data_IF_778704401790
#
_entry.id   IF_778704401790
#
_cell.length_a   1.000
_cell.length_b   1.000
_cell.length_c   1.000
_cell.angle_alpha   90.00
_cell.angle_beta   90.00
_cell.angle_gamma   90.00
#
_symmetry.space_group_name_H-M   'P 1'
#
loop_
_entity.id
_entity.type
_entity.pdbx_description
1 polymer ?
#
# COMPACT_ATOMS: atom_id res chain seq x y z
N UNK A 1 6.35 28.85 23.01
CA UNK A 1 5.70 27.49 24.07
C UNK A 1 4.10 27.12 23.35
N UNK A 2 3.50 27.96 24.30
CA UNK A 2 2.15 28.35 24.48
C UNK A 2 1.12 27.73 23.27
N UNK A 3 1.70 28.79 21.79
CA UNK A 3 1.32 27.91 20.73
C UNK A 3 1.25 26.65 20.18
N UNK A 4 2.02 25.85 20.45
CA UNK A 4 2.69 24.65 20.50
C UNK A 4 2.09 23.77 20.94
N UNK A 5 1.60 24.24 22.38
CA UNK A 5 0.45 22.94 23.37
C UNK A 5 -0.76 23.48 23.03
N UNK A 6 -1.11 23.95 22.20
CA UNK A 6 -2.42 23.90 21.17
C UNK A 6 -3.10 23.26 20.23
N UNK A 7 -1.53 22.26 19.44
CA UNK A 7 -1.39 21.23 18.79
C UNK A 7 -1.45 19.85 19.06
N UNK A 8 -1.85 19.96 20.48
CA UNK A 8 -1.48 18.71 21.01
C UNK A 8 -0.59 17.73 20.90
N UNK A 9 1.03 18.55 20.74
CA UNK A 9 2.29 17.33 20.22
C UNK A 9 2.67 17.04 22.06
N UNK A 10 3.29 15.77 21.48
CA UNK A 10 4.01 15.34 22.80
C UNK A 10 5.20 15.56 23.20
N UNK A 11 5.66 15.73 24.19
CA UNK A 11 6.98 16.85 25.21
C UNK A 11 7.80 16.13 23.61
N UNK A 12 8.11 15.46 23.49
CA UNK A 12 9.29 14.86 22.04
C UNK A 12 8.99 15.50 21.21
N UNK A 13 7.55 16.01 20.46
CA UNK A 13 7.49 16.39 19.55
C UNK A 13 7.70 18.12 19.87
N UNK A 14 7.34 18.39 20.76
CA UNK A 14 7.66 20.09 21.23
C UNK A 14 9.36 20.50 20.85
N UNK A 15 10.06 19.42 21.71
CA UNK A 15 11.30 19.80 21.36
C UNK A 15 11.93 19.47 19.93
N UNK A 16 11.28 18.81 19.20
CA UNK A 16 11.96 18.77 17.80
C UNK A 16 11.83 19.78 17.14
N UNK A 17 10.49 19.82 16.97
CA UNK A 17 10.01 21.61 16.90
C UNK A 17 10.46 22.64 16.89
N UNK A 18 11.00 22.77 18.22
CA UNK A 18 11.81 23.81 18.83
C UNK A 18 13.33 23.86 18.17
N UNK A 19 13.84 22.52 18.31
CA UNK A 19 15.04 22.27 17.95
C UNK A 19 15.45 23.02 16.47
N UNK A 20 14.41 22.36 15.36
CA UNK A 20 14.43 22.76 14.19
C UNK A 20 14.06 24.42 14.06
N UNK A 21 13.35 25.21 14.59
CA UNK A 21 13.30 26.55 14.61
C UNK A 21 14.32 27.49 15.20
N UNK A 22 14.53 26.96 16.45
CA UNK A 22 16.30 26.89 17.01
C UNK A 22 17.50 27.38 15.83
N UNK A 23 17.26 26.01 15.41
CA UNK A 23 18.62 25.76 14.14
C UNK A 23 18.29 26.99 12.97
N UNK A 24 16.87 27.05 12.59
CA UNK A 24 16.61 27.73 11.67
C UNK A 24 16.90 29.71 11.70
N UNK A 25 16.73 29.92 12.72
CA UNK A 25 17.21 31.33 13.44
C UNK A 25 18.44 31.34 14.01
N UNK A 26 19.22 30.61 14.17
CA UNK A 26 20.32 30.77 14.24
C UNK A 26 21.06 30.74 13.50
N UNK A 27 20.95 29.70 12.40
CA UNK A 27 21.83 29.20 10.80
C UNK A 27 22.60 30.87 10.03
N UNK A 28 23.34 31.36 9.56
CA UNK A 28 23.87 32.20 8.97
C UNK A 28 23.30 32.42 7.76
N UNK A 29 23.40 31.20 7.32
CA UNK A 29 22.36 31.14 5.90
C UNK A 29 21.55 30.06 5.55
N UNK A 30 20.04 30.33 4.81
CA UNK A 30 19.85 29.26 4.36
C UNK A 30 20.29 27.99 3.70
N UNK A 31 21.50 27.97 2.78
CA UNK A 31 21.80 26.81 2.07
C UNK A 31 22.33 25.96 3.37
N UNK A 32 23.62 26.63 4.09
CA UNK A 32 24.32 25.99 5.13
C UNK A 32 23.18 25.57 6.21
N UNK A 33 21.80 25.76 6.35
CA UNK A 33 20.81 25.06 7.39
C UNK A 33 20.38 23.87 6.27
N UNK A 34 19.95 24.08 5.26
CA UNK A 34 19.56 22.98 4.01
C UNK A 34 20.77 21.74 4.34
N UNK A 35 21.57 22.32 3.76
CA UNK A 35 23.05 21.23 4.24
C UNK A 35 23.17 20.42 5.64
N UNK A 36 22.85 21.42 6.42
CA UNK A 36 22.84 20.72 7.74
C UNK A 36 21.80 19.43 7.83
N UNK A 37 20.61 19.74 7.83
CA UNK A 37 19.23 19.17 7.46
C UNK A 37 19.80 18.08 6.39
N UNK A 38 20.37 18.41 5.22
CA UNK A 38 20.23 17.09 4.36
C UNK A 38 21.01 16.33 4.29
N UNK A 39 22.51 16.40 5.57
CA UNK A 39 23.02 15.33 6.72
C UNK A 39 22.74 14.90 7.59
N UNK A 40 21.74 15.23 8.30
CA UNK A 40 21.48 14.82 9.21
C UNK A 40 20.36 13.39 9.16
N UNK A 41 20.51 12.67 8.09
CA UNK A 41 19.60 11.48 8.27
C UNK A 41 21.35 10.53 8.73
N UNK A 42 21.28 9.67 9.53
CA UNK A 42 22.17 8.67 10.14
C UNK A 42 21.31 7.60 10.08
N UNK A 43 21.75 7.15 9.20
CA UNK A 43 21.10 5.52 8.75
C UNK A 43 22.00 4.62 9.85
N UNK A 44 21.37 3.69 10.71
CA UNK A 44 21.89 2.95 11.42
C UNK A 44 22.63 1.82 10.96
N UNK A 45 23.81 1.37 11.20
CA UNK A 45 25.09 0.79 10.67
C UNK A 45 24.59 -0.65 10.73
N UNK A 46 23.99 -1.03 11.53
CA UNK A 46 23.52 -2.22 12.30
C UNK A 46 22.75 -3.32 11.05
N UNK A 47 23.57 -4.19 11.09
CA UNK A 47 23.17 -5.71 10.47
C UNK A 47 22.57 -6.47 10.83
N UNK A 48 21.51 -5.97 11.75
CA UNK A 48 20.42 -6.99 12.35
C UNK A 48 19.15 -7.49 11.43
N UNK A 49 19.10 -8.50 10.61
CA UNK A 49 17.69 -9.28 9.96
C UNK A 49 16.73 -9.07 11.28
N UNK A 50 15.74 -8.49 10.76
CA UNK A 50 14.46 -8.91 11.40
C UNK A 50 13.91 -9.98 10.43
N UNK A 51 13.29 -10.40 11.08
CA UNK A 51 12.42 -11.02 10.23
C UNK A 51 11.24 -10.89 10.11
N UNK A 52 10.38 -10.18 9.16
CA UNK A 52 9.07 -9.47 8.53
C UNK A 52 8.33 -10.39 7.94
N UNK A 53 7.00 -10.49 8.70
CA UNK A 53 5.63 -11.26 8.01
C UNK A 53 4.79 -10.67 7.00
N UNK A 54 4.48 -11.27 6.12
CA UNK A 54 3.99 -10.93 4.90
C UNK A 54 2.33 -10.05 5.09
N UNK A 55 2.61 -9.26 4.44
CA UNK A 55 0.98 -8.19 4.71
C UNK A 55 0.93 -8.50 3.25
N UNK A 56 -0.61 -8.07 2.52
CA UNK A 56 -1.09 -8.35 1.23
C UNK A 56 -2.43 -7.70 1.58
N UNK A 57 -2.32 -6.36 0.68
CA UNK A 57 -3.33 -5.51 0.57
C UNK A 57 -4.11 -5.94 -0.59
N UNK A 58 -5.78 -6.27 -0.57
CA UNK A 58 -6.89 -6.38 -1.40
C UNK A 58 -7.69 -5.32 -1.48
N UNK A 59 -8.04 -4.77 -2.61
CA UNK A 59 -8.50 -3.62 -2.89
C UNK A 59 -9.17 -3.11 -4.80
N UNK A 60 -10.49 -3.19 -4.52
CA UNK A 60 -11.32 -2.62 -5.82
C UNK A 60 -11.17 -1.38 -5.69
N UNK A 61 -10.35 -0.44 -6.98
CA UNK A 61 -9.79 0.89 -6.17
C UNK A 61 -11.38 1.37 -7.17
N UNK A 62 -12.04 0.80 -8.00
CA UNK A 62 -13.23 1.63 -8.65
C UNK A 62 -12.84 2.62 -9.61
N UNK A 63 -11.63 2.42 -10.45
CA UNK A 63 -11.19 3.68 -10.97
C UNK A 63 -9.56 3.77 -10.33
N UNK A 64 -7.90 3.39 -10.93
CA UNK A 64 -6.85 3.88 -10.34
C UNK A 64 -6.93 5.17 -10.79
N UNK A 65 -7.26 6.10 -12.09
CA UNK A 65 -6.80 7.30 -12.56
C UNK A 65 -7.26 8.69 -11.16
N UNK A 66 -8.92 8.06 -10.19
CA UNK A 66 -9.28 9.02 -9.35
C UNK A 66 -8.89 8.70 -7.76
N UNK A 67 -8.49 7.52 -7.41
CA UNK A 67 -7.88 6.91 -6.10
C UNK A 67 -7.03 6.31 -5.31
N UNK A 68 -6.00 7.00 -7.06
CA UNK A 68 -4.48 6.07 -6.73
C UNK A 68 -4.05 6.70 -5.45
N UNK A 69 -4.44 8.03 -4.84
CA UNK A 69 -3.61 8.60 -3.85
C UNK A 69 -4.34 8.03 -2.63
N UNK A 70 -5.20 7.86 -2.62
CA UNK A 70 -6.27 7.26 -1.34
C UNK A 70 -5.52 5.62 -1.58
N UNK A 71 -5.64 4.45 -2.31
CA UNK A 71 -5.00 3.28 -2.35
C UNK A 71 -3.26 3.39 -1.70
N UNK A 72 -2.60 4.40 -2.40
CA UNK A 72 -1.32 4.77 -1.99
C UNK A 72 -1.49 4.77 -0.32
N UNK A 73 -2.15 5.99 0.05
CA UNK A 73 -1.88 6.09 1.57
C UNK A 73 -2.51 5.04 2.53
N UNK A 74 -3.17 4.17 1.94
CA UNK A 74 -3.85 2.55 2.69
C UNK A 74 -2.50 1.72 2.59
N UNK A 75 -1.79 1.67 1.11
CA UNK A 75 -0.63 0.56 1.46
C UNK A 75 0.22 1.06 2.46
N UNK A 76 0.64 2.14 2.83
CA UNK A 76 1.95 2.81 3.71
C UNK A 76 0.94 2.89 5.22
N UNK A 77 -0.33 2.85 5.69
CA UNK A 77 -0.75 2.56 6.87
C UNK A 77 -1.01 1.43 6.98
N UNK A 78 -0.70 0.09 6.07
CA UNK A 78 -1.20 -1.15 5.91
C UNK A 78 -0.14 -1.77 6.21
N UNK A 79 1.36 -0.88 5.94
CA UNK A 79 2.81 -1.63 5.42
C UNK A 79 2.63 -2.81 4.75
N UNK A 80 1.49 -3.00 3.72
CA UNK A 80 1.65 -4.40 3.13
C UNK A 80 2.60 -3.91 1.89
N UNK A 81 3.19 -5.31 1.61
CA UNK A 81 4.41 -5.83 1.38
C UNK A 81 3.90 -6.04 -0.50
N UNK A 82 2.58 -6.36 -1.00
CA UNK A 82 1.84 -6.88 -1.92
C UNK A 82 0.57 -6.17 -2.16
N UNK A 83 0.02 -5.59 -2.91
CA UNK A 83 -0.70 -5.10 -3.41
C UNK A 83 -1.86 -5.42 -4.46
N UNK A 84 -3.02 -5.74 -4.43
CA UNK A 84 -4.02 -6.62 -5.36
C UNK A 84 -4.77 -5.80 -5.67
N UNK A 85 -4.68 -4.65 -6.88
CA UNK A 85 -5.79 -3.83 -7.27
C UNK A 85 -6.82 -4.11 -7.95
N UNK A 86 -8.41 -4.34 -8.28
CA UNK A 86 -8.95 -4.67 -9.32
C UNK A 86 -9.79 -3.19 -9.43
N UNK A 87 -10.49 -3.33 -10.80
CA UNK A 87 -11.16 -2.13 -11.59
C UNK A 87 -10.29 -0.97 -11.28
N UNK A 88 -8.39 -1.28 -11.87
CA UNK A 88 -7.84 0.42 -12.05
C UNK A 88 -8.22 0.66 -13.14
N UNK A 89 -8.78 0.30 -14.07
CA UNK A 89 -9.40 1.02 -15.39
C UNK A 89 -8.57 0.98 -16.44
N UNK A 90 -8.78 1.75 -17.39
CA UNK A 90 -7.64 1.67 -18.48
C UNK A 90 -6.58 3.02 -18.17
N UNK A 91 -6.26 3.87 -17.03
CA UNK A 91 -5.64 4.81 -16.84
C UNK A 91 -4.58 4.27 -15.15
N UNK A 92 -4.61 3.44 -15.33
CA UNK A 92 -3.70 2.33 -14.65
C UNK A 92 -2.41 2.77 -14.13
N UNK A 93 -2.04 3.61 -15.18
CA UNK A 93 -0.63 4.00 -14.94
C UNK A 93 -0.40 5.80 -15.25
N UNK A 94 -1.62 6.45 -14.65
CA UNK A 94 -1.25 8.13 -14.56
C UNK A 94 -0.57 8.16 -13.58
N UNK A 95 -0.77 7.19 -11.99
CA UNK A 95 0.22 7.62 -11.21
C UNK A 95 0.38 6.13 -10.50
N UNK A 96 1.85 6.29 -10.53
CA UNK A 96 2.61 5.56 -10.11
C UNK A 96 2.76 4.94 -8.24
N UNK A 97 2.68 3.48 -8.15
CA UNK A 97 2.99 3.56 -6.79
C UNK A 97 4.29 3.68 -6.02
N UNK A 98 4.75 4.70 -5.68
CA UNK A 98 6.23 4.52 -5.32
C UNK A 98 6.56 3.31 -4.52
N UNK A 99 7.82 2.68 -4.79
CA UNK A 99 8.78 1.97 -3.85
C UNK A 99 8.08 0.48 -4.13
N UNK A 100 7.14 0.15 -5.81
CA UNK A 100 6.51 -1.03 -6.09
C UNK A 100 6.90 -1.24 -7.76
N UNK A 101 7.23 -2.63 -7.87
CA UNK A 101 6.98 -2.72 -8.82
C UNK A 101 5.69 -3.26 -9.82
N UNK A 102 5.05 -2.89 -10.79
CA UNK A 102 3.54 -2.96 -11.18
C UNK A 102 3.61 -3.75 -11.57
N UNK A 103 2.89 -5.03 -12.29
CA UNK A 103 1.92 -5.95 -12.98
C UNK A 103 1.11 -5.73 -13.47
N UNK A 104 0.49 -5.38 -14.38
CA UNK A 104 -0.83 -4.96 -15.21
C UNK A 104 -1.48 -6.21 -15.75
N UNK A 105 -2.78 -6.25 -15.72
CA UNK A 105 -3.39 -6.89 -16.69
C UNK A 105 -4.81 -6.76 -17.11
N UNK A 106 -4.86 -5.64 -18.59
CA UNK A 106 -5.77 -4.83 -19.33
C UNK A 106 -7.10 -6.30 -18.73
N UNK A 107 -8.37 -5.13 -18.61
CA UNK A 107 -9.79 -6.22 -18.78
C UNK A 107 -10.40 -5.97 -19.93
N UNK A 108 -11.41 -6.46 -20.00
CA UNK A 108 -11.99 -7.01 -21.11
C UNK A 108 -13.42 -5.59 -21.22
N UNK A 109 -13.32 -4.31 -20.24
CA UNK A 109 -14.31 -3.28 -20.34
C UNK A 109 -13.32 -1.94 -19.58
N UNK A 110 -13.64 -1.06 -19.78
CA UNK A 110 -13.27 0.33 -19.36
C UNK A 110 -12.66 0.30 -18.14
N UNK A 111 -13.66 -0.29 -17.07
CA UNK A 111 -13.39 -0.08 -15.63
C UNK A 111 -12.76 -1.33 -14.86
N UNK A 112 -12.46 -2.03 -16.56
CA UNK A 112 -11.62 -3.89 -15.42
C UNK A 112 -9.87 -3.26 -15.43
N UNK A 113 -9.30 -4.35 -15.73
CA UNK A 113 -8.24 -4.32 -15.16
C UNK A 113 -7.91 -4.90 -13.82
N UNK A 114 -6.59 -5.36 -13.79
CA UNK A 114 -5.76 -5.98 -12.22
C UNK A 114 -4.61 -5.34 -12.40
N UNK A 115 -3.76 -4.64 -11.21
CA UNK A 115 -2.77 -4.30 -10.89
C UNK A 115 -2.21 -5.22 -9.42
N UNK A 116 -1.23 -6.25 -10.03
CA UNK A 116 -0.40 -6.43 -8.76
C UNK A 116 0.95 -5.91 -8.33
N UNK A 117 0.89 -5.14 -7.52
CA UNK A 117 2.08 -4.28 -7.50
C UNK A 117 3.16 -4.94 -6.25
N UNK A 118 4.33 -5.16 -6.18
CA UNK A 118 4.96 -5.86 -5.16
C UNK A 118 6.40 -4.91 -4.79
N UNK A 119 6.11 -4.74 -3.85
CA UNK A 119 7.71 -3.62 -2.96
C UNK A 119 8.73 -4.05 -3.45
N UNK A 120 9.37 -3.49 -3.97
CA UNK A 120 10.64 -3.00 -4.48
C UNK A 120 12.05 -3.96 -3.52
N UNK A 121 11.52 -4.11 -2.40
CA UNK A 121 12.64 -5.00 -1.57
C UNK A 121 12.78 -6.48 -1.18
N UNK A 122 11.48 -6.99 -1.94
CA UNK A 122 10.62 -7.87 -2.70
C UNK A 122 11.48 -8.20 -4.25
N UNK A 123 12.03 -9.68 -4.11
CA UNK A 123 11.88 -10.17 -5.93
C UNK A 123 10.52 -10.49 -6.14
N UNK A 124 10.93 -10.76 -7.54
CA UNK A 124 9.08 -10.83 -7.88
C UNK A 124 9.63 -11.09 -9.89
N UNK A 125 8.91 -11.81 -10.60
CA UNK A 125 8.73 -12.54 -11.49
C UNK A 125 7.56 -12.67 -12.17
N UNK A 126 7.06 -12.37 -13.49
CA UNK A 126 5.84 -12.34 -13.58
C UNK A 126 5.57 -13.56 -14.39
N UNK A 127 4.32 -14.40 -14.49
CA UNK A 127 3.79 -15.61 -14.79
C UNK A 127 3.03 -14.92 -16.12
N UNK A 128 3.37 -15.65 -17.17
CA UNK A 128 2.64 -15.23 -18.64
C UNK A 128 1.29 -16.02 -18.39
N UNK A 129 0.24 -15.04 -18.49
CA UNK A 129 -1.20 -15.52 -18.56
C UNK A 129 -1.88 -14.46 -19.43
N UNK A 130 -2.49 -15.58 -20.73
CA UNK A 130 -3.39 -14.90 -21.58
C UNK A 130 -4.91 -15.35 -21.25
N UNK A 131 -5.19 -14.42 -19.88
CA UNK A 131 -6.35 -14.78 -19.60
C UNK A 131 -6.47 -13.00 -19.23
N UNK A 132 -7.44 -12.19 -19.12
CA UNK A 132 -8.02 -11.01 -19.24
C UNK A 132 -8.49 -10.48 -17.86
N UNK A 133 -8.24 -9.58 -17.09
CA UNK A 133 -7.74 -9.55 -15.70
C UNK A 133 -7.82 -10.19 -14.79
N UNK A 134 -6.48 -11.32 -15.33
CA UNK A 134 -5.83 -12.11 -14.29
C UNK A 134 -4.25 -11.31 -14.41
N UNK A 135 -3.64 -11.61 -13.05
CA UNK A 135 -2.35 -11.47 -12.93
C UNK A 135 -1.46 -12.48 -12.34
N UNK A 136 -0.62 -13.09 -12.78
CA UNK A 136 0.04 -14.47 -11.71
C UNK A 136 1.47 -13.77 -11.77
N UNK A 137 2.08 -13.75 -10.04
CA UNK A 137 3.33 -13.50 -9.88
C UNK A 137 4.12 -14.49 -8.88
N UNK A 138 4.89 -14.70 -9.08
CA UNK A 138 5.69 -15.63 -8.20
C UNK A 138 6.59 -14.75 -7.60
N UNK A 139 6.31 -14.93 -6.02
CA UNK A 139 7.21 -13.63 -4.90
C UNK A 139 8.79 -14.75 -4.37
N UNK A 140 9.65 -13.87 -4.99
CA UNK A 140 11.21 -14.79 -4.62
C UNK A 140 11.82 -14.07 -3.21
N UNK A 141 12.65 -14.74 -2.47
CA UNK A 141 13.61 -14.93 -1.59
C UNK A 141 13.16 -14.25 0.05
N UNK A 142 11.35 -15.56 -0.36
CA UNK A 142 10.66 -15.44 1.14
C UNK A 142 10.99 -16.72 2.08
N UNK A 143 10.67 -16.77 3.43
CA UNK A 143 10.95 -18.05 3.62
C UNK A 143 10.24 -19.72 3.10
N UNK A 144 9.09 -18.87 2.42
CA UNK A 144 8.48 -20.42 1.75
C UNK A 144 8.02 -19.56 -0.09
N UNK A 145 7.82 -20.46 -0.61
CA UNK A 145 7.52 -20.16 -2.28
C UNK A 145 6.00 -19.90 -1.84
N UNK A 146 6.29 -18.22 -2.95
CA UNK A 146 4.61 -17.71 -2.83
C UNK A 146 4.21 -17.30 -4.44
N UNK A 147 2.81 -18.20 -4.32
CA UNK A 147 2.62 -16.58 -6.17
C UNK A 147 1.26 -16.46 -5.56
N UNK A 148 0.81 -15.28 -6.02
CA UNK A 148 -0.18 -14.06 -6.05
C UNK A 148 -0.84 -14.49 -7.33
N UNK A 149 -2.11 -14.91 -7.32
CA UNK A 149 -2.82 -14.62 -8.37
C UNK A 149 -4.00 -13.34 -8.52
N UNK A 150 -3.54 -12.53 -8.69
CA UNK A 150 -4.90 -11.50 -8.99
C UNK A 150 -5.78 -11.36 -9.75
N UNK A 151 -7.25 -11.31 -9.07
CA UNK A 151 -8.23 -11.61 -10.32
C UNK A 151 -9.08 -10.27 -10.30
N UNK A 152 -9.88 -10.01 -11.39
CA UNK A 152 -10.96 -9.18 -11.40
C UNK A 152 -12.03 -10.19 -12.40
N UNK A 153 -12.96 -10.36 -12.02
CA UNK A 153 -14.59 -11.02 -12.39
C UNK A 153 -15.74 -10.39 -12.78
N UNK A 154 -15.44 -9.68 -13.59
CA UNK A 154 -16.91 -8.74 -13.39
C UNK A 154 -17.87 -9.50 -13.79
N UNK A 155 -19.03 -8.63 -13.51
CA UNK A 155 -20.64 -9.52 -13.72
C UNK A 155 -20.46 -9.96 -15.37
N UNK A 156 -20.42 -9.07 -16.12
CA UNK A 156 -20.96 -9.68 -17.35
C UNK A 156 -19.72 -10.55 -18.62
N UNK A 157 -18.48 -11.04 -17.36
CA UNK A 157 -17.61 -11.77 -17.92
C UNK A 157 -18.16 -13.35 -17.67
N UNK A 158 -17.50 -14.08 -18.59
CA UNK A 158 -17.64 -15.42 -18.53
C UNK A 158 -16.11 -16.22 -18.31
N UNK A 159 -15.84 -16.84 -17.23
CA UNK A 159 -14.32 -17.10 -16.93
C UNK A 159 -14.54 -19.02 -16.77
N UNK A 160 -13.48 -19.56 -17.28
CA UNK A 160 -13.77 -21.09 -17.11
C UNK A 160 -12.99 -21.08 -15.88
N UNK A 161 -12.62 -21.10 -14.94
CA UNK A 161 -12.14 -21.61 -13.76
C UNK A 161 -11.26 -22.15 -13.53
N UNK A 162 -11.40 -23.63 -14.82
CA UNK A 162 -10.47 -24.86 -14.76
C UNK A 162 -8.98 -24.05 -15.75
N UNK A 163 -9.26 -23.03 -16.62
CA UNK A 163 -7.97 -22.35 -17.13
C UNK A 163 -6.93 -21.51 -16.23
N UNK A 164 -7.38 -21.54 -15.03
CA UNK A 164 -6.48 -20.84 -13.78
C UNK A 164 -5.98 -22.21 -13.00
N UNK A 165 -6.40 -23.77 -13.50
CA UNK A 165 -5.60 -24.70 -12.55
C UNK A 165 -3.88 -25.03 -13.06
N UNK A 166 -3.84 -24.50 -14.08
CA UNK A 166 -1.94 -24.47 -14.16
C UNK A 166 -1.27 -23.78 -13.59
N UNK A 167 -1.88 -22.60 -12.79
CA UNK A 167 -1.13 -21.53 -12.33
C UNK A 167 -0.99 -21.99 -10.47
N UNK A 168 -2.40 -22.58 -10.50
CA UNK A 168 -2.35 -23.16 -8.94
C UNK A 168 -1.36 -24.01 -8.62
N UNK A 169 -0.22 -23.63 -7.55
CA UNK A 169 0.75 -23.96 -7.17
C UNK A 169 0.88 -23.85 -5.75
N UNK A 170 1.62 -25.12 -5.20
CA UNK A 170 1.88 -25.15 -3.92
C UNK A 170 2.30 -23.49 -3.54
N UNK A 171 2.27 -23.02 -2.51
CA UNK A 171 2.34 -21.51 -2.23
C UNK A 171 1.10 -20.48 -2.74
N UNK A 172 0.22 -21.13 -3.05
CA UNK A 172 -0.79 -19.94 -3.85
C UNK A 172 -1.20 -19.39 -3.21
N UNK A 173 -1.70 -18.13 -2.85
CA UNK A 173 -3.13 -16.49 -2.85
C UNK A 173 -3.70 -16.44 -3.73
N UNK A 174 -4.91 -16.75 -4.18
CA UNK A 174 -5.65 -15.88 -4.86
C UNK A 174 -6.58 -15.34 -4.66
N UNK A 175 -6.84 -13.59 -4.54
CA UNK A 175 -7.69 -12.82 -4.38
C UNK A 175 -7.87 -11.59 -4.80
N UNK A 176 -9.23 -11.34 -5.00
CA UNK A 176 -9.34 -9.74 -5.73
C UNK A 176 -11.30 -9.98 -5.74
N UNK A 177 -11.77 -9.39 -6.65
CA UNK A 177 -13.20 -9.29 -6.96
C UNK A 177 -14.21 -10.08 -7.40
N UNK A 178 -14.77 -11.32 -7.07
CA UNK A 178 -15.16 -12.05 -7.77
C UNK A 178 -16.68 -11.84 -7.98
N UNK A 179 -16.96 -10.86 -7.96
CA UNK A 179 -18.56 -10.26 -8.00
C UNK A 179 -19.01 -11.99 -7.72
N UNK A 180 -19.27 -12.72 -6.88
CA UNK A 180 -19.45 -14.18 -6.76
C UNK A 180 -19.88 -13.98 -4.96
N UNK A 181 -21.29 -14.86 -4.53
CA UNK A 181 -21.61 -14.65 -3.20
C UNK A 181 -21.35 -15.85 -3.00
N UNK A 182 -21.50 -16.43 -1.59
CA UNK A 182 -21.41 -17.87 -0.77
C UNK A 182 -22.06 -17.44 0.36
N UNK A 183 -23.25 -17.83 0.67
CA UNK A 183 -23.76 -17.94 2.44
C UNK A 183 -22.98 -18.22 3.35
N UNK A 184 -22.17 -19.50 3.49
CA UNK A 184 -21.42 -19.64 4.47
C UNK A 184 -20.13 -18.83 4.52
N UNK A 185 -19.75 -17.87 3.38
CA UNK A 185 -19.15 -17.06 3.57
C UNK A 185 -19.15 -15.74 3.53
N UNK A 186 -20.35 -15.48 4.69
CA UNK A 186 -20.88 -14.30 4.93
C UNK A 186 -21.62 -13.35 4.12
N UNK A 187 -22.27 -14.05 2.47
CA UNK A 187 -23.44 -13.71 2.13
C UNK A 187 -24.49 -13.67 2.36
N UNK A 188 -25.61 -13.19 1.97
CA UNK A 188 -27.08 -13.46 2.40
C UNK A 188 -27.68 -14.42 1.73
N UNK A 189 -27.09 -14.95 0.54
CA UNK A 189 -27.13 -15.74 -0.21
C UNK A 189 -26.06 -16.27 -1.09
N UNK A 190 -26.10 -17.79 -1.77
CA UNK A 190 -25.35 -18.46 -2.57
C UNK A 190 -25.94 -17.93 -3.68
N UNK A 191 -25.15 -17.50 -4.96
CA UNK A 191 -25.44 -17.30 -5.92
C UNK A 191 -24.58 -18.41 -6.98
N UNK A 192 -25.12 -18.68 -8.17
CA UNK A 192 -24.88 -19.61 -9.09
C UNK A 192 -23.23 -19.38 -9.49
N UNK A 193 -22.79 -18.25 -9.19
CA UNK A 193 -21.57 -17.98 -9.76
C UNK A 193 -20.47 -18.53 -8.58
N UNK A 194 -20.71 -17.97 -6.78
CA UNK A 194 -20.66 -18.60 -5.95
C UNK A 194 -20.83 -19.85 -5.30
N UNK A 195 -21.55 -20.34 -6.05
CA UNK A 195 -21.55 -22.23 -6.32
C UNK A 195 -20.55 -23.09 -6.78
N UNK A 196 -20.45 -22.20 -8.13
CA UNK A 196 -19.03 -22.21 -8.96
C UNK A 196 -17.56 -22.54 -8.31
N UNK A 197 -17.67 -21.12 -7.67
CA UNK A 197 -16.38 -20.90 -7.07
C UNK A 197 -16.04 -21.78 -5.84
N UNK A 198 -16.99 -21.60 -5.09
CA UNK A 198 -17.12 -23.05 -3.77
C UNK A 198 -16.63 -24.21 -4.37
N UNK A 199 -17.29 -24.81 -5.04
CA UNK A 199 -16.79 -26.17 -5.85
C UNK A 199 -15.53 -26.30 -6.58
N UNK A 200 -15.05 -25.35 -7.21
CA UNK A 200 -13.92 -25.26 -7.56
C UNK A 200 -12.48 -25.38 -6.57
N UNK A 201 -12.73 -24.26 -5.54
CA UNK A 201 -11.70 -24.30 -4.88
C UNK A 201 -11.73 -25.91 -3.86
N UNK A 202 -12.81 -25.86 -3.76
CA UNK A 202 -12.78 -27.33 -2.64
C UNK A 202 -11.98 -28.49 -3.76
N UNK A 203 -12.32 -28.89 -4.76
CA UNK A 203 -11.98 -29.98 -6.11
C UNK A 203 -10.28 -29.36 -5.54
N UNK A 204 -9.79 -27.92 -5.63
CA UNK A 204 -8.60 -28.38 -5.75
C UNK A 204 -7.74 -27.93 -5.04
N UNK A 205 -8.00 -27.97 -3.50
CA UNK A 205 -7.52 -27.73 -2.55
C UNK A 205 -7.02 -26.59 -1.93
N UNK A 206 -7.89 -25.44 -2.50
CA UNK A 206 -7.96 -23.96 -1.52
C UNK A 206 -8.68 -23.82 -0.93
N UNK A 207 -8.12 -23.19 0.18
CA UNK A 207 -9.54 -23.09 1.61
C UNK A 207 -9.23 -21.43 1.24
N UNK A 208 -10.74 -21.29 1.59
CA UNK A 208 -10.98 -19.89 1.66
C UNK A 208 -10.47 -19.51 2.55
N UNK A 209 -10.17 -17.88 2.94
CA UNK A 209 -9.88 -17.28 4.15
C UNK A 209 -10.91 -16.08 4.37
N UNK A 210 -11.54 -16.39 5.44
CA UNK A 210 -12.76 -15.20 5.83
C UNK A 210 -12.42 -14.31 6.04
N UNK A 211 -12.79 -13.66 5.83
CA UNK A 211 -13.09 -11.30 5.84
C UNK A 211 -14.05 -11.46 6.94
N UNK A 212 -13.35 -10.46 8.26
CA UNK A 212 -14.09 -9.80 9.31
C UNK A 212 -15.60 -9.54 8.84
N UNK A 213 -16.16 -8.41 7.97
CA UNK A 213 -17.21 -7.73 7.46
C UNK A 213 -17.14 -8.69 6.16
N UNK A 214 -18.51 -7.49 5.27
CA UNK A 214 -18.53 -7.71 4.29
C UNK A 214 -18.26 -6.66 3.65
N UNK A 215 -17.78 -6.93 2.14
CA UNK A 215 -16.53 -6.21 1.53
C UNK A 215 -17.34 -5.11 0.20
N UNK A 216 -18.84 -5.40 0.37
CA UNK A 216 -19.46 -4.50 -0.40
C UNK A 216 -19.66 -3.48 0.17
N UNK A 217 -20.00 -1.70 0.13
CA UNK A 217 -20.37 -0.61 0.89
C UNK A 217 -21.81 -0.35 0.25
N UNK A 218 -22.29 -0.97 -0.46
CA UNK A 218 -23.45 -1.30 -1.36
C UNK A 218 -24.81 -2.07 -0.88
N UNK A 219 -23.86 -2.92 -0.14
CA UNK A 219 -24.83 -4.46 0.14
C UNK A 219 -24.02 -5.28 1.47
N UNK A 220 -24.94 -6.08 1.71
CA UNK A 220 -24.42 -7.17 2.69
C UNK A 220 -23.37 -8.44 2.14
N UNK A 221 -23.14 -8.34 0.97
CA UNK A 221 -22.44 -9.43 0.29
C UNK A 221 -20.89 -9.01 0.62
N UNK A 222 -20.09 -10.45 0.64
CA UNK A 222 -18.87 -10.67 0.47
C UNK A 222 -18.47 -11.36 -1.10
N UNK A 223 -18.06 -9.87 -1.97
CA UNK A 223 -17.73 -10.22 -3.15
C UNK A 223 -16.36 -10.23 -3.46
N UNK A 224 -15.13 -9.82 -2.79
CA UNK A 224 -13.91 -9.92 -2.82
C UNK A 224 -13.38 -10.77 -1.30
N UNK A 225 -12.89 -11.90 -2.35
CA UNK A 225 -12.91 -13.01 -1.70
C UNK A 225 -11.09 -13.52 -1.96
N UNK A 226 -10.81 -14.29 -0.99
CA UNK A 226 -9.18 -14.88 -1.13
C UNK A 226 -9.77 -16.61 -0.50
N UNK A 227 -8.36 -17.05 -1.63
CA UNK A 227 -8.43 -18.47 -1.21
C UNK A 227 -6.92 -18.50 -1.29
N UNK A 228 -6.52 -20.00 -0.64
CA UNK A 228 -4.96 -20.22 -0.80
C UNK A 228 -5.14 -21.85 0.02
N UNK A 229 -3.78 -22.63 -0.86
CA UNK A 229 -3.11 -23.61 0.10
C UNK A 229 -2.41 -23.86 0.70
N UNK A 230 -2.20 -22.66 1.68
CA UNK A 230 -1.28 -22.43 2.54
C UNK A 230 -2.11 -22.10 3.90
N UNK A 231 -1.74 -22.49 4.89
CA UNK A 231 -1.84 -22.74 6.48
C UNK A 231 -1.78 -21.16 6.66
N UNK A 232 -2.58 -21.03 8.06
CA UNK A 232 -2.31 -19.65 8.95
C UNK A 232 -2.34 -18.25 8.00
N UNK A 233 -3.08 -17.91 7.21
CA UNK A 233 -3.12 -16.98 6.66
C UNK A 233 -4.70 -16.31 7.13
N UNK A 234 -4.57 -15.30 7.42
CA UNK A 234 -5.75 -14.69 8.02
C UNK A 234 -6.39 -13.41 7.24
N UNK A 235 -7.50 -12.85 7.65
CA UNK A 235 -7.59 -11.72 6.51
C UNK A 235 -8.90 -10.54 7.68
N UNK A 236 -8.28 -9.53 7.57
CA UNK A 236 -9.33 -8.20 8.29
C UNK A 236 -9.70 -7.40 7.08
N UNK A 237 -11.26 -7.12 6.96
CA UNK A 237 -11.87 -5.99 6.21
C UNK A 237 -11.05 -4.68 6.97
N UNK A 238 -11.04 -3.81 6.13
CA UNK A 238 -10.49 -2.02 6.62
C UNK A 238 -11.50 -1.32 6.27
N UNK A 239 -12.42 -0.46 7.29
CA UNK A 239 -13.38 0.64 7.28
C UNK A 239 -12.83 1.50 6.44
N UNK A 240 -12.02 1.74 5.57
CA UNK A 240 -11.27 2.95 4.69
C UNK A 240 -11.96 3.15 3.19
N UNK A 241 -12.02 4.49 2.98
CA UNK A 241 -12.03 4.93 1.37
C UNK A 241 -13.07 5.00 0.93
N UNK A 242 -13.29 5.69 -0.39
CA UNK A 242 -14.40 5.89 -0.94
C UNK A 242 -14.45 5.07 -2.27
N UNK A 243 -13.98 4.14 -2.72
CA UNK A 243 -14.30 3.08 -3.09
C UNK A 243 -15.89 2.73 -2.68
N UNK A 244 -16.40 2.11 -3.70
CA UNK A 244 -17.41 1.57 -3.17
C UNK A 244 -17.28 -0.11 -1.93
N UNK A 245 -16.40 -0.77 -2.24
CA UNK A 245 -15.87 -1.65 -2.02
C UNK A 245 -14.48 -1.15 -0.67
N UNK A 246 -14.95 -2.55 0.50
CA UNK A 246 -14.25 -2.20 1.52
C UNK A 246 -12.79 -3.08 1.43
N UNK A 247 -11.33 -2.23 1.70
CA UNK A 247 -10.05 -3.29 1.54
C UNK A 247 -10.27 -3.85 2.61
N UNK A 248 -9.40 -5.39 1.99
CA UNK A 248 -8.93 -6.94 2.97
C UNK A 248 -7.83 -6.43 3.28
N UNK A 249 -6.95 -6.86 4.45
CA UNK A 249 -5.50 -7.07 4.40
C UNK A 249 -5.38 -8.26 4.98
N UNK A 250 -4.38 -9.42 4.24
CA UNK A 250 -4.33 -10.79 4.13
C UNK A 250 -3.04 -10.65 5.22
N UNK A 251 -2.91 -11.40 6.32
CA UNK A 251 -1.46 -11.72 7.13
C UNK A 251 -1.17 -12.97 6.82
N UNK A 252 0.20 -13.60 6.92
CA UNK A 252 0.78 -14.47 6.67
C UNK A 252 1.89 -14.87 7.90
N UNK A 253 1.37 -15.23 8.91
CA UNK A 253 1.98 -15.78 9.88
C UNK A 253 2.83 -16.43 9.77
N UNK A 254 2.91 -17.41 8.71
CA UNK A 254 4.37 -18.09 8.34
C UNK A 254 5.39 -17.92 7.19
N UNK A 255 4.96 -16.91 6.52
CA UNK A 255 5.70 -16.54 5.28
C UNK A 255 6.32 -14.66 5.77
N UNK A 256 7.25 -15.11 5.49
CA UNK A 256 8.30 -14.04 6.42
C UNK A 256 9.67 -13.51 5.03
N UNK A 257 9.69 -12.78 5.26
CA UNK A 257 11.13 -11.67 4.43
C UNK A 257 12.61 -11.38 5.61
N UNK A 258 13.61 -11.15 5.07
CA UNK A 258 14.68 -10.44 5.78
C UNK A 258 14.36 -9.30 5.81
N UNK A 259 14.76 -8.58 6.07
CA UNK A 259 14.68 -7.24 6.19
C UNK A 259 16.01 -6.31 7.09
N UNK A 260 16.48 -4.94 6.70
CA UNK A 260 17.05 -4.52 7.48
C UNK A 260 16.07 -3.68 8.72
N UNK A 261 16.50 -3.99 9.92
CA UNK A 261 15.94 -3.74 10.64
C UNK A 261 15.35 -2.50 10.99
N UNK A 262 16.28 -1.60 10.78
CA UNK A 262 15.71 0.04 10.85
C UNK A 262 14.99 0.68 9.40
N UNK A 263 14.22 0.94 9.35
CA UNK A 263 13.33 2.05 8.98
C UNK A 263 13.18 3.65 9.15
N UNK A 264 13.01 4.26 8.26
CA UNK A 264 12.66 5.53 8.10
C UNK A 264 11.35 5.98 8.98
N UNK A 265 11.40 7.01 9.97
CA UNK A 265 10.05 6.95 10.32
C UNK A 265 9.62 8.73 10.96
N UNK A 266 9.05 9.55 10.00
CA UNK A 266 9.06 10.51 9.18
C UNK A 266 8.03 10.95 10.54
N UNK A 267 8.29 12.26 11.58
CA UNK A 267 7.39 13.03 12.14
C UNK A 267 6.32 13.86 11.48
N UNK A 268 5.02 13.26 10.93
CA UNK A 268 4.33 14.05 9.68
C UNK A 268 4.19 15.10 10.79
N UNK A 269 3.82 15.24 11.97
CA UNK A 269 3.16 16.74 12.91
C UNK A 269 4.30 17.07 13.10
N UNK A 270 5.04 16.99 13.12
CA UNK A 270 6.52 18.08 13.34
C UNK A 270 6.92 18.66 11.75
N UNK A 271 6.37 17.69 10.77
CA UNK A 271 6.82 18.19 9.75
C UNK A 271 5.49 19.47 8.90
N UNK A 272 4.51 19.51 9.66
CA UNK A 272 3.49 19.66 9.13
C UNK A 272 3.56 21.13 9.88
N UNK A 273 3.65 21.12 11.27
CA UNK A 273 4.27 22.52 11.59
C UNK A 273 5.45 23.16 11.91
N UNK A 274 6.54 22.77 11.40
CA UNK A 274 7.58 23.14 10.67
C UNK A 274 7.11 24.26 9.48
N UNK A 275 6.62 23.22 8.78
CA UNK A 275 6.13 24.21 7.31
C UNK A 275 4.75 25.21 7.75
N UNK A 276 4.55 24.75 8.42
CA UNK A 276 3.07 26.26 8.80
C UNK A 276 3.67 27.20 9.39
N UNK A 277 4.87 26.79 10.15
CA UNK A 277 5.53 28.59 11.28
C UNK A 277 6.34 28.80 10.29
N UNK A 278 7.01 27.97 9.55
CA UNK A 278 7.72 28.91 8.18
C UNK A 278 7.51 29.19 7.09
N UNK A 279 5.93 28.95 6.86
CA UNK A 279 5.48 30.03 5.68
C UNK A 279 5.25 31.46 5.41
N UNK A 280 5.75 31.95 6.46
CA UNK A 280 5.30 33.55 6.10
C UNK A 280 6.54 34.04 5.87
N UNK A 281 7.51 33.29 6.06
CA UNK A 281 9.42 33.26 5.67
C UNK A 281 9.03 33.30 3.66
N UNK A 282 8.24 31.92 3.05
CA UNK A 282 8.31 31.29 1.91
C UNK A 282 7.43 32.69 0.92
N UNK A 283 6.55 32.74 1.59
CA UNK A 283 6.01 34.03 1.13
C UNK A 283 6.06 35.40 0.76
N UNK A 284 7.61 35.64 1.28
CA UNK A 284 8.22 36.84 1.45
C UNK A 284 9.14 36.56 0.66
N UNK A 285 9.86 35.26 0.73
CA UNK A 285 10.92 35.49 -0.16
C UNK A 285 10.51 34.75 -1.82
N UNK A 286 9.27 34.87 -2.02
CA UNK A 286 8.94 34.10 -3.16
C UNK A 286 8.71 35.57 -3.82
N UNK A 287 8.44 36.51 -3.41
CA UNK A 287 8.23 38.32 -3.48
C UNK A 287 8.99 38.53 -4.63
N UNK A 288 10.12 38.42 -3.75
CA UNK A 288 12.14 38.57 -3.93
C UNK A 288 12.78 37.79 -5.03
N UNK A 289 12.58 37.03 -5.40
CA UNK A 289 13.34 35.33 -5.61
C UNK A 289 12.52 35.65 -7.56
N UNK A 290 13.70 35.10 -8.52
CA UNK A 290 13.05 34.69 -9.41
C UNK A 290 12.21 33.37 -9.38
N UNK A 291 11.51 32.84 -9.88
CA UNK A 291 9.90 32.12 -9.43
C UNK A 291 10.32 30.42 -9.71
N UNK A 292 11.59 30.03 -10.05
CA UNK A 292 11.70 29.10 -10.46
C UNK A 292 13.47 28.88 -9.68
N UNK A 293 13.57 29.71 -9.07
CA UNK A 293 15.03 29.71 -8.55
C UNK A 293 14.39 29.53 -7.02
N UNK A 294 13.52 30.14 -6.94
CA UNK A 294 12.15 29.83 -5.33
C UNK A 294 11.77 28.99 -4.97
N UNK A 295 11.41 28.26 -6.02
CA UNK A 295 10.53 26.81 -6.26
C UNK A 295 11.27 26.02 -6.23
N UNK A 296 12.75 25.55 -6.56
CA UNK A 296 14.14 24.79 -6.03
C UNK A 296 14.21 25.02 -4.54
N UNK A 297 14.75 26.31 -3.78
CA UNK A 297 14.90 26.47 -2.97
C UNK A 297 13.52 25.85 -1.86
N UNK A 298 12.90 25.91 -2.45
CA UNK A 298 11.52 25.71 -1.61
C UNK A 298 11.03 24.31 -1.74
N UNK A 299 11.30 23.52 -2.78
CA UNK A 299 11.27 22.14 -2.65
C UNK A 299 12.69 21.50 -2.23
N UNK A 300 13.82 21.84 -2.22
CA UNK A 300 15.15 21.48 -1.32
C UNK A 300 14.76 21.59 0.37
N UNK A 301 14.18 22.61 0.75
CA UNK A 301 13.61 22.95 2.11
C UNK A 301 12.66 22.11 3.05
N UNK A 302 11.30 21.71 1.78
CA UNK A 302 10.73 20.76 2.16
C UNK A 302 11.27 19.08 2.04
N UNK A 303 12.41 18.95 1.45
CA UNK A 303 12.74 17.63 1.41
C UNK A 303 14.12 17.66 2.47
N UNK A 304 14.77 18.22 2.79
CA UNK A 304 15.57 18.69 4.05
C UNK A 304 14.51 18.79 5.48
N UNK A 305 13.61 19.38 5.32
CA UNK A 305 12.59 19.47 6.70
C UNK A 305 12.18 17.65 6.66
N UNK A 306 11.68 17.21 5.97
CA UNK A 306 11.40 15.54 5.77
C UNK A 306 12.59 15.24 6.40
N UNK A 307 13.61 14.92 5.73
CA UNK A 307 14.92 14.27 6.61
C UNK A 307 15.62 14.62 7.88
N UNK A 308 15.32 15.73 7.88
CA UNK A 308 15.52 15.97 9.83
C UNK A 308 14.30 15.85 10.94
N UNK A 309 13.32 15.57 10.64
CA UNK A 309 11.73 15.11 11.30
C UNK A 309 12.04 13.47 11.27
N UNK A 310 12.88 12.60 10.26
CA UNK A 310 12.74 11.40 10.12
C UNK A 310 13.95 10.48 10.84
N UNK A 311 13.47 9.83 11.66
CA UNK A 311 14.60 8.90 12.60
C UNK A 311 14.17 7.77 11.60
N UNK A 312 15.23 7.02 12.11
CA UNK A 312 15.81 5.37 11.91
C UNK A 312 15.24 4.51 13.54
N UNK A 313 14.32 3.84 12.91
CA UNK A 313 13.25 2.95 14.70
C UNK A 313 13.61 1.33 14.05
N UNK A 314 13.59 0.96 14.76
CA UNK A 314 13.65 -0.62 14.98
C UNK A 314 12.02 -0.72 14.55
N UNK A 315 11.92 -1.84 14.08
CA UNK A 315 10.47 -2.16 13.47
C UNK A 315 9.78 -2.89 14.51
N UNK A 316 9.26 -1.72 15.74
CA UNK A 316 8.22 -2.58 16.95
C UNK A 316 7.05 -3.54 16.54
#
# INVERSE_FOLDING_TARGET
MHRLSMWNFSIKDQKLVLSLLDEWYTSSTLNTLLCHWDNSEIVPSKNQHQKEYLKILCFNVEGWGTRALEATDLVYKTQASICIFTEVGALWNTSRLPHFNTFYQKGTNKNGGVCVAVGKHLKVTRVEVNISNIVVVDILGLSEPLRIIGIYWPASQHINLDDLLCYVVQGTIISGDFNATVKEWNSPVTDRRGALVKEWIEENNLKYIPTTAHTSKRSLRNIDLAFSNINNVSSETLYFGTSDHWPIILSCDNISFETNSFFPHTNWKAFEAVLTLLQPFWLEEQKINDVDEWYKQYVRFIAAVKKRVTHWKERE
#
